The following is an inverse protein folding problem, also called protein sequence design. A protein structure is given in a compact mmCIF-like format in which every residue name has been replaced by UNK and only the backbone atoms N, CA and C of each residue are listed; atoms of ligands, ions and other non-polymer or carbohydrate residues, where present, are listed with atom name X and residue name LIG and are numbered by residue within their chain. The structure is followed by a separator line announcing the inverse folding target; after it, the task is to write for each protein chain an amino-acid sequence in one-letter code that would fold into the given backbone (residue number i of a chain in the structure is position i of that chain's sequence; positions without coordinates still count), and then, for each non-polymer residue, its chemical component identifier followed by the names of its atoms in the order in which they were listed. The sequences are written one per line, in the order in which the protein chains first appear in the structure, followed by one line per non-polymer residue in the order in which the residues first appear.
data_IF_636302667058
#
_entry.id   IF_636302667058
#
_cell.length_a   1.000
_cell.length_b   1.000
_cell.length_c   1.000
_cell.angle_alpha   90.00
_cell.angle_beta   90.00
_cell.angle_gamma   90.00
#
_symmetry.space_group_name_H-M   'P 1'
#
loop_
_entity.id
_entity.type
_entity.pdbx_description
1 polymer ?
#
# COMPACT_ATOMS: atom_id res chain seq x y z
N UNK A 1 -4.93 6.31 -34.46
CA UNK A 1 -4.11 5.43 -33.02
C UNK A 1 -3.93 6.28 -32.06
N UNK A 2 -3.46 7.46 -32.00
CA UNK A 2 -3.33 8.62 -31.04
C UNK A 2 -4.56 8.67 -29.99
N UNK A 3 -5.75 8.84 -30.72
CA UNK A 3 -6.83 8.78 -30.09
C UNK A 3 -7.09 7.81 -29.28
N UNK A 4 -6.85 6.93 -30.14
CA UNK A 4 -7.14 5.41 -29.07
C UNK A 4 -6.49 5.69 -27.66
N UNK A 5 -5.08 5.12 -28.43
CA UNK A 5 -3.97 5.74 -27.17
C UNK A 5 -4.49 6.63 -25.46
N UNK A 6 -4.56 7.83 -26.25
CA UNK A 6 -5.26 8.99 -25.22
C UNK A 6 -5.96 8.28 -24.41
N UNK A 7 -7.56 7.91 -25.11
CA UNK A 7 -8.32 7.25 -24.40
C UNK A 7 -8.13 6.51 -23.35
N UNK A 8 -7.31 5.39 -23.88
CA UNK A 8 -7.31 3.74 -23.02
C UNK A 8 -6.39 4.70 -21.42
N UNK A 9 -5.59 5.57 -21.61
CA UNK A 9 -4.53 6.13 -20.57
C UNK A 9 -5.66 6.71 -19.96
N UNK A 10 -6.40 7.91 -20.29
CA UNK A 10 -7.44 8.67 -19.45
C UNK A 10 -8.22 7.42 -19.05
N UNK A 11 -8.57 6.28 -19.53
CA UNK A 11 -9.75 5.45 -19.12
C UNK A 11 -8.78 4.72 -17.91
N UNK A 12 -7.70 4.28 -18.56
CA UNK A 12 -7.01 3.60 -17.17
C UNK A 12 -6.61 4.48 -16.04
N UNK A 13 -6.51 5.76 -15.83
CA UNK A 13 -6.19 6.98 -15.20
C UNK A 13 -7.83 6.91 -14.29
N UNK A 14 -8.54 7.38 -15.09
CA UNK A 14 -10.44 7.16 -14.17
C UNK A 14 -10.33 6.03 -13.06
N UNK A 15 -10.01 4.86 -14.02
CA UNK A 15 -10.11 3.50 -12.89
C UNK A 15 -9.34 3.48 -12.11
N UNK A 16 -7.80 4.00 -11.93
CA UNK A 16 -7.05 3.97 -10.84
C UNK A 16 -7.37 5.01 -10.01
N UNK A 17 -8.41 6.32 -10.52
CA UNK A 17 -8.67 7.05 -9.64
C UNK A 17 -9.83 6.48 -8.72
N UNK A 18 -10.96 5.83 -9.46
CA UNK A 18 -11.87 5.19 -8.59
C UNK A 18 -11.51 4.51 -7.63
N UNK A 19 -10.52 3.42 -8.08
CA UNK A 19 -10.00 2.66 -7.05
C UNK A 19 -9.57 3.01 -5.59
N UNK A 20 -8.61 4.19 -6.10
CA UNK A 20 -8.17 5.20 -5.14
C UNK A 20 -9.21 5.62 -4.02
N UNK A 21 -9.85 5.79 -4.43
CA UNK A 21 -11.49 6.34 -3.70
C UNK A 21 -12.03 5.53 -3.16
N UNK A 22 -11.87 4.30 -3.16
CA UNK A 22 -12.83 3.42 -2.69
C UNK A 22 -12.45 2.82 -1.84
N UNK A 23 -10.96 2.75 -1.99
CA UNK A 23 -9.77 2.66 -0.92
C UNK A 23 -10.02 3.37 0.24
N UNK A 24 -9.83 4.56 0.10
CA UNK A 24 -10.07 5.93 1.03
C UNK A 24 -11.19 5.26 2.07
N UNK A 25 -12.41 5.29 1.54
CA UNK A 25 -14.08 5.10 2.42
C UNK A 25 -13.00 3.41 3.12
N UNK A 26 -12.40 2.77 2.38
CA UNK A 26 -11.70 1.48 4.00
C UNK A 26 -10.55 1.63 4.23
N UNK A 27 -10.03 2.67 4.41
CA UNK A 27 -8.93 3.03 4.86
C UNK A 27 -8.36 2.62 5.90
N UNK A 28 -9.48 2.57 7.41
CA UNK A 28 -9.58 2.17 8.72
C UNK A 28 -9.49 0.64 8.37
N UNK A 29 -10.40 0.44 7.73
CA UNK A 29 -10.52 -1.20 7.85
C UNK A 29 -9.25 -2.07 7.27
N UNK A 30 -8.49 -1.66 6.02
CA UNK A 30 -7.84 -1.89 5.48
C UNK A 30 -6.74 -2.00 6.52
N UNK A 31 -6.10 -0.71 7.34
CA UNK A 31 -4.93 -0.74 8.09
C UNK A 31 -5.36 -1.95 9.63
N UNK A 32 -6.71 -2.80 9.51
CA UNK A 32 -6.88 -3.31 10.39
C UNK A 32 -6.30 -5.14 9.75
N UNK A 33 -7.15 -5.19 8.45
CA UNK A 33 -6.70 -6.83 7.75
C UNK A 33 -5.26 -6.51 7.71
N UNK A 34 -4.12 -5.37 7.60
CA UNK A 34 -2.90 -5.32 7.55
C UNK A 34 -1.97 -6.06 8.96
N UNK A 35 -2.65 -5.24 9.73
CA UNK A 35 -2.31 -5.92 10.91
C UNK A 35 -2.31 -7.51 11.21
N UNK A 36 -3.76 -7.80 10.99
CA UNK A 36 -4.40 -9.02 11.10
C UNK A 36 -3.15 -10.03 10.19
N UNK A 37 -3.20 -9.57 9.01
CA UNK A 37 -1.85 -10.50 7.97
C UNK A 37 -0.96 -10.70 8.84
N UNK A 38 -0.32 -9.55 8.83
CA UNK A 38 1.02 -9.67 9.99
C UNK A 38 1.20 -10.66 11.19
N UNK A 39 0.11 -10.59 11.73
CA UNK A 39 0.19 -11.53 12.80
C UNK A 39 -0.14 -13.18 12.84
N UNK A 40 -0.12 -13.16 11.45
CA UNK A 40 -0.32 -14.96 10.91
C UNK A 40 1.09 -15.26 10.90
N UNK A 41 2.01 -14.18 10.57
CA UNK A 41 3.54 -14.72 10.76
C UNK A 41 4.03 -16.03 9.58
N UNK A 42 3.20 -15.66 8.06
CA UNK A 42 3.37 -16.66 7.56
C UNK A 42 3.88 -15.96 5.83
N UNK A 43 4.54 -16.42 4.91
CA UNK A 43 4.60 -15.83 3.89
C UNK A 43 3.32 -15.01 3.13
N UNK A 44 2.82 -15.92 2.70
CA UNK A 44 1.23 -15.63 1.88
C UNK A 44 0.93 -14.56 2.78
N UNK A 45 0.17 -14.34 3.69
CA UNK A 45 -0.13 -13.25 4.65
C UNK A 45 0.81 -11.87 4.18
N UNK A 46 1.57 -12.23 4.52
CA UNK A 46 2.86 -10.82 4.26
C UNK A 46 3.15 -10.60 3.46
N UNK A 47 3.16 -11.47 2.27
CA UNK A 47 2.94 -10.77 0.83
C UNK A 47 1.85 -9.56 0.89
N UNK A 48 0.29 -10.36 1.18
CA UNK A 48 -0.72 -9.54 1.01
C UNK A 48 -0.59 -8.24 1.60
N UNK A 49 -0.08 -8.34 3.21
CA UNK A 49 0.12 -6.91 3.60
C UNK A 49 0.84 -6.27 3.33
N UNK A 50 1.78 -6.77 2.16
CA UNK A 50 3.04 -5.81 1.75
C UNK A 50 2.13 -5.22 0.78
N UNK A 51 1.34 -6.09 -0.32
CA UNK A 51 0.62 -5.65 -1.44
C UNK A 51 -0.43 -4.43 -1.20
N UNK A 52 -1.50 -4.60 0.10
CA UNK A 52 -2.33 -3.07 0.39
C UNK A 52 -1.60 -2.79 0.99
N UNK A 53 -0.35 -2.51 1.68
CA UNK A 53 0.64 -1.05 2.22
C UNK A 53 0.98 -0.44 0.88
N UNK A 54 1.43 -1.33 -0.07
CA UNK A 54 1.66 -0.27 -1.62
C UNK A 54 0.37 0.53 -1.87
N UNK A 55 -1.04 0.01 -2.41
CA UNK A 55 -2.16 0.40 -2.13
C UNK A 55 -2.25 1.58 -1.29
N UNK A 56 -2.01 2.03 0.35
CA UNK A 56 -2.29 2.68 0.78
C UNK A 56 -1.33 3.64 0.66
N UNK A 57 0.01 3.31 0.17
CA UNK A 57 1.01 4.53 -0.30
C UNK A 57 0.71 5.00 -1.09
N UNK A 58 0.07 4.46 -2.74
CA UNK A 58 -0.57 5.15 -3.69
C UNK A 58 -1.56 6.05 -3.29
N UNK A 59 -2.35 5.62 -2.43
CA UNK A 59 -3.22 6.82 -1.74
C UNK A 59 -3.08 7.80 -1.14
N UNK A 60 -1.87 7.78 -0.29
CA UNK A 60 -1.47 8.66 0.39
C UNK A 60 -0.80 9.92 -0.51
N UNK A 61 -0.13 9.18 -1.90
CA UNK A 61 0.58 10.22 -2.78
C UNK A 61 -0.75 11.18 -3.34
N UNK A 62 -2.21 10.33 -3.97
CA UNK A 62 -2.84 11.14 -4.22
C UNK A 62 -3.26 11.67 -3.52
N UNK A 63 -3.72 11.81 -2.04
CA UNK A 63 -3.98 12.57 -1.27
C UNK A 63 -3.58 13.77 -0.75
N UNK A 64 -2.15 13.83 -0.71
CA UNK A 64 -0.74 14.79 -0.50
C UNK A 64 -0.93 13.72 1.02
N UNK A 65 -0.64 12.79 1.67
CA UNK A 65 -0.79 12.61 2.58
C UNK A 65 0.68 11.33 2.94
N UNK A 66 1.69 11.70 2.24
CA UNK A 66 3.06 10.84 1.79
C UNK A 66 3.35 10.63 3.65
N UNK A 67 3.72 12.10 4.09
CA UNK A 67 4.53 12.21 5.47
C UNK A 67 3.55 11.62 6.50
N UNK A 68 2.32 11.35 6.35
CA UNK A 68 1.49 10.50 7.37
C UNK A 68 1.66 8.79 7.03
N UNK A 69 1.66 8.44 5.79
CA UNK A 69 1.66 7.69 5.64
C UNK A 69 2.95 6.86 6.03
N UNK A 70 4.32 7.60 5.66
CA UNK A 70 5.63 7.05 5.81
C UNK A 70 6.07 7.06 7.63
N UNK A 71 5.37 8.12 8.43
CA UNK A 71 5.37 7.82 9.84
C UNK A 71 4.33 6.22 10.01
N UNK A 72 3.67 5.95 9.44
CA UNK A 72 2.80 5.08 9.93
C UNK A 72 3.43 3.79 9.31
N UNK A 73 4.65 3.99 8.19
CA UNK A 73 5.03 2.44 7.48
C UNK A 73 6.78 2.18 8.93
N UNK A 74 7.23 3.56 9.10
CA UNK A 74 8.05 3.53 10.12
C UNK A 74 7.49 2.63 11.72
N UNK A 75 6.99 3.13 11.92
CA UNK A 75 5.78 2.14 13.31
C UNK A 75 6.15 1.07 12.88
N UNK A 76 5.73 0.30 11.35
CA UNK A 76 5.77 -1.02 11.43
C UNK A 76 7.26 -1.73 11.56
N UNK A 77 7.94 -1.05 10.82
CA UNK A 77 9.34 -1.08 11.21
C UNK A 77 10.13 -1.83 12.36
N UNK A 78 8.99 -0.52 13.48
CA UNK A 78 9.98 -0.76 14.79
C UNK A 78 9.30 -1.46 15.74
N UNK A 79 7.53 -1.69 15.35
CA UNK A 79 7.30 -2.86 15.87
C UNK A 79 7.54 -3.64 15.57
N UNK A 80 7.82 -4.20 14.36
CA UNK A 80 7.97 -5.39 13.67
C UNK A 80 9.36 -5.88 13.43
N UNK A 81 10.29 -5.36 14.39
CA UNK A 81 11.43 -5.52 14.22
C UNK A 81 12.50 -6.59 13.78
N UNK A 82 11.80 -7.60 14.37
CA UNK A 82 12.25 -8.88 14.80
C UNK A 82 11.44 -10.12 13.69
N UNK A 83 10.46 -9.13 13.01
CA UNK A 83 10.08 -10.18 11.76
C UNK A 83 10.66 -10.34 10.23
N UNK A 84 12.05 -10.55 10.71
CA UNK A 84 13.11 -10.18 9.18
C UNK A 84 12.58 -10.73 7.40
N UNK A 85 11.44 -11.89 7.44
CA UNK A 85 10.97 -11.54 6.37
C UNK A 85 9.82 -10.86 5.82
N UNK A 86 9.41 -10.59 6.74
CA UNK A 86 8.31 -9.36 6.45
C UNK A 86 9.15 -8.17 5.82
N UNK A 87 9.84 -7.63 6.57
CA UNK A 87 11.25 -6.38 6.47
C UNK A 87 11.45 -6.51 5.53
N UNK A 88 11.52 -7.61 5.17
CA UNK A 88 12.83 -7.80 3.48
C UNK A 88 11.93 -7.52 2.52
N UNK A 89 10.24 -7.97 2.68
CA UNK A 89 9.25 -7.68 1.61
C UNK A 89 9.00 -6.37 1.56
N UNK A 90 8.77 -5.79 2.71
CA UNK A 90 8.51 -3.85 2.33
C UNK A 90 9.44 -3.25 1.99
N UNK A 91 11.10 -4.07 1.93
CA UNK A 91 12.09 -3.30 1.22
C UNK A 91 12.10 -3.89 -0.47
N UNK A 92 11.81 -4.62 -0.46
CA UNK A 92 11.43 -5.56 -2.00
C UNK A 92 10.23 -4.54 -2.79
N UNK A 93 9.13 -4.38 -2.05
CA UNK A 93 8.45 -3.42 -2.71
C UNK A 93 8.62 -2.00 -2.50
N UNK A 94 9.70 -1.56 -2.07
CA UNK A 94 10.13 -0.36 -2.28
C UNK A 94 9.56 0.15 -0.99
N UNK A 95 8.84 -0.09 -0.12
CA UNK A 95 8.78 0.28 1.32
C UNK A 95 9.25 0.75 2.29
N UNK A 96 10.46 1.56 2.15
CA UNK A 96 11.97 1.49 2.99
C UNK A 96 11.23 2.47 4.26
N UNK A 97 11.87 1.92 5.19
CA UNK A 97 12.09 3.08 6.56
C UNK A 97 12.92 4.26 6.37
N UNK A 98 12.59 5.64 5.97
CA UNK A 98 13.27 6.66 6.58
C UNK A 98 13.42 7.36 7.88
#
# INVERSE_FOLDING_TARGET
REREHRRRVAEAEAQRIRELKALAKRESETWTEIFALIEQMQAKPYAEAVRLLVKLRDLAEYQGEEAVFQQRLNRIYEQYSRRSALLRRLREAGLQQS
#
